data_IF_420150074896
#
_entry.id   IF_420150074896
#
_cell.length_a   1.000
_cell.length_b   1.000
_cell.length_c   1.000
_cell.angle_alpha   90.00
_cell.angle_beta   90.00
_cell.angle_gamma   90.00
#
_symmetry.space_group_name_H-M   'P 1'
#
loop_
_entity.id
_entity.type
_entity.pdbx_description
1 polymer ?
#
# COMPACT_ATOMS: atom_id res chain seq x y z
N UNK A 1 -11.11 -1.85 23.27
CA UNK A 1 -10.94 -1.66 21.71
C UNK A 1 -9.43 -2.77 21.39
N UNK A 2 -9.88 -3.85 20.22
CA UNK A 2 -8.26 -4.65 20.33
C UNK A 2 -7.01 -3.54 19.91
N UNK A 3 -6.21 -3.81 20.59
CA UNK A 3 -5.50 -2.70 20.14
C UNK A 3 -3.84 -3.36 18.96
N UNK A 4 -4.86 -3.89 18.00
CA UNK A 4 -3.99 -4.59 16.55
C UNK A 4 -4.04 -3.43 15.57
N UNK A 5 -3.35 -2.88 14.56
CA UNK A 5 -3.73 -2.64 13.53
C UNK A 5 -3.41 -3.28 12.26
N UNK A 6 -4.03 -3.21 11.16
CA UNK A 6 -3.72 -3.59 9.60
C UNK A 6 -2.87 -2.29 8.89
N UNK A 7 -1.57 -2.56 8.80
CA UNK A 7 -1.21 -1.37 8.06
C UNK A 7 -0.83 -2.21 6.69
N UNK A 8 -0.54 -0.95 5.37
CA UNK A 8 -0.18 -1.55 4.07
C UNK A 8 0.97 -0.73 3.95
N UNK A 9 2.07 -1.19 3.28
CA UNK A 9 3.05 -0.66 2.55
C UNK A 9 3.05 -1.12 1.27
N UNK A 10 2.94 -0.16 0.50
CA UNK A 10 2.90 0.16 -1.04
C UNK A 10 4.39 0.51 -1.78
N UNK A 11 5.26 0.23 -2.55
CA UNK A 11 6.37 0.67 -2.97
C UNK A 11 6.09 0.63 -4.70
N UNK A 12 5.30 2.05 -5.20
CA UNK A 12 5.21 1.89 -6.59
C UNK A 12 6.43 2.09 -7.64
N UNK A 13 7.17 1.03 -7.65
CA UNK A 13 8.13 1.21 -8.51
C UNK A 13 7.54 0.77 -10.13
N UNK A 14 8.46 1.64 -11.16
CA UNK A 14 8.44 1.51 -12.66
C UNK A 14 7.85 0.21 -13.11
N UNK A 15 8.69 -0.78 -13.05
CA UNK A 15 8.32 -1.65 -13.23
C UNK A 15 7.75 -3.32 -12.34
N UNK A 16 7.94 -3.17 -10.61
CA UNK A 16 7.21 -3.60 -10.09
C UNK A 16 6.33 -2.73 -9.17
N UNK A 17 5.29 -3.25 -8.56
CA UNK A 17 4.44 -2.20 -7.67
C UNK A 17 4.79 -3.28 -6.49
N UNK A 18 5.58 -3.44 -4.93
CA UNK A 18 5.92 -4.33 -3.52
C UNK A 18 5.02 -3.93 -2.87
N UNK A 19 4.13 -5.21 -2.80
CA UNK A 19 2.77 -4.71 -1.06
C UNK A 19 3.58 -5.25 0.37
N UNK A 20 3.50 -4.91 0.93
CA UNK A 20 3.66 -5.38 2.37
C UNK A 20 2.63 -5.47 3.16
N UNK A 21 1.62 -6.33 3.20
CA UNK A 21 1.14 -6.86 4.78
C UNK A 21 1.18 -6.51 5.91
N UNK A 22 1.28 -5.90 6.80
CA UNK A 22 2.09 -5.70 8.38
C UNK A 22 1.07 -5.57 9.47
N UNK A 23 1.22 -6.22 10.21
CA UNK A 23 0.57 -5.77 11.71
C UNK A 23 1.11 -5.75 12.97
N UNK A 24 0.41 -4.32 13.33
CA UNK A 24 1.03 -3.66 14.58
C UNK A 24 0.53 -4.12 15.94
N UNK A 25 0.78 -4.60 16.81
CA UNK A 25 -0.23 -4.68 18.28
C UNK A 25 0.63 -4.28 19.01
N UNK A 26 -0.41 -3.36 20.13
CA UNK A 26 0.16 -2.02 21.27
C UNK A 26 0.67 -2.48 22.14
N UNK A 27 1.70 -4.26 22.43
CA UNK A 27 2.01 -4.72 23.85
C UNK A 27 3.24 -5.44 22.67
N UNK A 28 3.70 -5.50 21.54
CA UNK A 28 4.75 -6.24 20.81
C UNK A 28 5.59 -5.37 20.03
N UNK A 29 6.65 -5.38 20.29
CA UNK A 29 7.88 -4.14 19.32
C UNK A 29 8.12 -5.13 18.34
N UNK A 30 7.64 -3.85 17.54
CA UNK A 30 7.95 -3.94 16.02
C UNK A 30 6.48 -4.06 14.98
N UNK A 31 7.07 -4.83 13.84
CA UNK A 31 5.42 -4.65 12.97
C UNK A 31 5.93 -6.08 12.60
N UNK A 32 4.43 -7.03 12.75
CA UNK A 32 4.51 -8.63 11.63
C UNK A 32 4.31 -8.42 10.77
N UNK A 33 5.38 -9.16 9.41
CA UNK A 33 4.71 -8.99 7.97
C UNK A 33 3.81 -10.34 7.85
N UNK A 34 2.63 -9.98 7.06
CA UNK A 34 1.73 -10.84 7.35
C UNK A 34 1.58 -11.50 5.43
N UNK A 35 1.62 -10.57 4.65
CA UNK A 35 1.89 -10.75 3.47
C UNK A 35 2.97 -10.09 2.66
N UNK A 36 3.31 -10.48 1.60
CA UNK A 36 4.21 -9.98 0.14
C UNK A 36 3.62 -10.66 -0.68
N UNK A 37 3.62 -9.20 -1.62
CA UNK A 37 3.24 -9.05 -3.12
C UNK A 37 4.49 -8.89 -4.18
N UNK A 38 4.22 -9.40 -5.19
CA UNK A 38 5.02 -8.27 -6.18
C UNK A 38 4.44 -7.99 -7.54
N UNK A 39 4.27 -7.10 -7.79
CA UNK A 39 3.31 -7.14 -8.99
C UNK A 39 3.79 -6.61 -9.74
N UNK A 40 3.46 -7.11 -11.39
CA UNK A 40 3.89 -6.06 -12.71
C UNK A 40 3.04 -4.70 -12.86
N UNK A 41 3.13 -3.84 -12.71
CA UNK A 41 3.00 -2.30 -12.37
C UNK A 41 2.35 -2.33 -13.73
N UNK A 42 2.06 -2.31 -14.54
CA UNK A 42 1.08 -2.22 -15.25
C UNK A 42 -0.22 -2.51 -15.27
N UNK A 43 -0.37 -3.90 -14.95
CA UNK A 43 -1.29 -4.41 -14.61
C UNK A 43 -1.84 -4.29 -13.12
N UNK A 44 -1.40 -3.39 -11.71
CA UNK A 44 -1.32 -2.67 -11.16
C UNK A 44 -2.12 -2.11 -10.97
N UNK A 45 -1.91 -0.90 -11.96
CA UNK A 45 -2.64 0.42 -12.73
C UNK A 45 -4.43 -0.34 -13.42
N UNK A 46 -3.86 -1.20 -14.21
CA UNK A 46 -5.38 -1.77 -15.07
C UNK A 46 -6.16 -2.35 -14.08
N UNK A 47 -5.63 -3.32 -13.39
CA UNK A 47 -6.80 -4.42 -12.51
C UNK A 47 -7.43 -3.76 -11.17
N UNK A 48 -6.44 -2.87 -10.47
CA UNK A 48 -6.29 -2.33 -8.72
C UNK A 48 -6.35 -1.17 -8.46
N UNK A 49 -5.63 -0.25 -9.49
CA UNK A 49 -5.93 0.80 -10.03
C UNK A 49 -7.13 1.98 -10.28
N UNK A 50 -7.35 2.65 -9.16
CA UNK A 50 -8.97 3.64 -10.28
C UNK A 50 -8.38 4.70 -9.52
N UNK A 51 -7.79 5.87 -11.46
CA UNK A 51 -7.35 7.59 -10.65
C UNK A 51 -9.04 8.42 -10.89
N UNK A 52 -8.67 8.59 -9.53
CA UNK A 52 -10.13 10.03 -9.06
C UNK A 52 -8.93 11.38 -8.65
N UNK A 53 -9.43 11.95 -9.47
CA UNK A 53 -8.80 13.65 -9.58
C UNK A 53 -6.90 13.26 -10.14
N UNK A 54 -6.30 13.62 -9.20
CA UNK A 54 -4.67 13.63 -8.73
C UNK A 54 -4.49 12.22 -7.47
N UNK A 55 -5.77 11.66 -7.34
CA UNK A 55 -5.33 10.71 -6.34
C UNK A 55 -5.44 9.05 -7.33
N UNK A 56 -4.62 8.36 -6.98
CA UNK A 56 -4.99 6.27 -6.83
C UNK A 56 -5.44 5.98 -6.16
N UNK A 57 -6.58 5.61 -6.53
CA UNK A 57 -7.54 4.37 -5.15
C UNK A 57 -7.73 2.95 -5.55
N UNK A 58 -6.58 2.28 -4.63
CA UNK A 58 -6.55 0.77 -4.86
C UNK A 58 -7.55 0.21 -4.37
N UNK A 59 -8.10 -0.67 -5.20
CA UNK A 59 -9.02 -2.09 -4.74
C UNK A 59 -8.13 -3.14 -4.47
N UNK A 60 -8.60 -2.55 -2.82
CA UNK A 60 -7.60 -3.66 -1.65
C UNK A 60 -8.78 -4.98 -1.71
N UNK A 61 -9.90 -5.52 -2.20
CA UNK A 61 -10.63 -6.62 -1.92
C UNK A 61 -10.61 -7.04 -2.99
N UNK A 62 -9.94 -6.22 -4.51
CA UNK A 62 -9.26 -7.09 -5.77
C UNK A 62 -8.27 -7.78 -5.64
N UNK A 63 -7.43 -6.77 -4.68
CA UNK A 63 -6.19 -7.95 -4.13
C UNK A 63 -6.63 -8.92 -3.53
N UNK A 64 -7.53 -8.76 -2.62
CA UNK A 64 -7.20 -10.04 -1.70
C UNK A 64 -6.55 -9.54 -0.24
N UNK A 65 -6.61 -8.41 -0.06
CA UNK A 65 -6.11 -8.12 1.20
C UNK A 65 -7.62 -7.76 2.29
N UNK A 66 -7.11 -7.89 3.56
CA UNK A 66 -8.54 -7.59 4.16
C UNK A 66 -8.89 -6.03 4.05
N UNK A 67 -9.18 -5.00 5.19
CA UNK A 67 -9.63 -3.94 5.38
C UNK A 67 -8.34 -3.55 6.33
N UNK A 68 -7.66 -2.12 5.47
CA UNK A 68 -6.44 -1.73 6.14
C UNK A 68 -6.78 -0.75 7.26
N UNK A 69 -5.94 -0.16 8.09
CA UNK A 69 -6.32 1.10 9.09
C UNK A 69 -5.17 1.99 8.80
N UNK A 70 -4.13 1.75 8.21
CA UNK A 70 -2.92 2.92 7.26
C UNK A 70 -2.86 2.33 5.94
N UNK A 71 -2.43 3.16 5.40
CA UNK A 71 -1.73 3.02 3.78
C UNK A 71 -0.54 3.64 3.60
N UNK A 72 0.81 3.31 3.97
CA UNK A 72 1.71 4.30 3.17
C UNK A 72 1.99 3.64 1.96
N UNK A 73 3.08 4.71 1.20
CA UNK A 73 3.52 4.25 -0.27
C UNK A 73 4.98 5.08 0.08
N UNK A 74 5.48 4.98 -0.97
CA UNK A 74 6.90 5.07 -1.69
C UNK A 74 7.09 4.48 -3.29
N UNK A 75 8.38 4.85 -3.49
CA UNK A 75 8.89 4.88 -4.76
C UNK A 75 8.21 5.34 -6.27
N UNK A 76 7.61 6.75 -6.00
CA UNK A 76 6.75 7.30 -6.98
C UNK A 76 8.19 8.13 -7.67
N UNK A 77 9.42 7.81 -8.03
CA UNK A 77 10.20 8.99 -8.81
C UNK A 77 9.62 9.28 -10.09
N UNK A 78 9.24 10.18 -9.65
CA UNK A 78 8.78 11.76 -10.53
C UNK A 78 7.10 11.57 -11.05
N UNK A 79 6.53 11.06 -10.44
CA UNK A 79 4.88 11.67 -10.66
C UNK A 79 4.70 11.22 -9.97
N UNK A 80 3.67 12.43 -9.55
CA UNK A 80 3.00 13.20 -8.44
C UNK A 80 1.32 12.80 -8.29
N UNK A 81 1.62 11.03 -8.27
CA UNK A 81 0.29 10.48 -7.67
C UNK A 81 0.11 9.63 -6.32
N UNK A 82 -0.98 10.04 -5.82
CA UNK A 82 -0.90 9.80 -4.32
C UNK A 82 -2.14 8.56 -4.29
N UNK A 83 -1.43 7.81 -3.43
CA UNK A 83 -2.88 6.87 -2.87
C UNK A 83 -3.67 7.67 -1.96
N UNK A 84 -5.13 7.31 -2.44
CA UNK A 84 -5.94 7.63 -1.68
C UNK A 84 -6.09 7.24 -0.39
N UNK A 85 -6.20 8.22 0.67
CA UNK A 85 -6.57 7.62 1.83
C UNK A 85 -5.07 7.21 2.69
N UNK A 86 -3.74 7.28 1.62
CA UNK A 86 -2.23 6.83 2.36
C UNK A 86 -1.33 8.09 2.70
N UNK A 87 -0.33 7.91 3.57
CA UNK A 87 0.67 8.44 3.58
C UNK A 87 2.07 8.29 2.32
N UNK A 88 1.88 8.79 2.01
CA UNK A 88 3.30 9.74 0.60
C UNK A 88 4.68 9.37 1.52
N UNK A 89 5.58 8.51 1.39
CA UNK A 89 7.07 8.73 2.09
C UNK A 89 7.77 9.11 1.13
N UNK A 90 8.97 10.18 0.68
CA UNK A 90 10.00 10.00 0.24
C UNK A 90 10.90 8.77 -0.11
N UNK A 91 11.14 8.10 -1.13
CA UNK A 91 12.18 7.40 -1.75
C UNK A 91 13.72 7.36 -1.02
N UNK A 92 14.01 8.96 -1.08
CA UNK A 92 15.84 9.17 -0.87
C UNK A 92 15.14 10.65 0.31
#
# INVERSE_FOLDING_TARGET
MSGQQIICGIDLGSRSVKIALMRKKAEEEGLKILQLESLDTIRFYREYGRKRGDKLEVNFEALGLPKVDSLVSTGYGRNTLELAGGEAIPEL
#
